data_IF_854647021485
#
_entry.id   IF_854647021485
#
_cell.length_a   1.000
_cell.length_b   1.000
_cell.length_c   1.000
_cell.angle_alpha   90.00
_cell.angle_beta   90.00
_cell.angle_gamma   90.00
#
_symmetry.space_group_name_H-M   'P 1'
#
loop_
_entity.id
_entity.type
_entity.pdbx_description
1 polymer ?
#
# COMPACT_ATOMS: atom_id res chain seq x y z
N UNK A 1 8.38 9.20 15.39
CA UNK A 1 6.72 9.28 15.24
C UNK A 1 5.69 8.27 16.40
N UNK A 2 5.51 8.91 17.22
CA UNK A 2 4.91 7.76 17.91
C UNK A 2 3.66 7.02 17.19
N UNK A 3 3.91 5.82 17.03
CA UNK A 3 2.70 5.00 16.28
C UNK A 3 1.66 5.07 17.81
N UNK A 4 0.39 4.98 16.57
CA UNK A 4 -0.89 4.28 17.07
C UNK A 4 -0.81 2.61 17.96
N UNK A 5 -1.38 2.04 18.64
CA UNK A 5 -1.43 0.67 19.09
C UNK A 5 -2.07 -0.18 18.11
N UNK A 6 -2.80 0.30 17.04
CA UNK A 6 -3.83 -0.07 16.11
C UNK A 6 -2.46 -0.26 15.31
N UNK A 7 -2.28 0.63 14.54
CA UNK A 7 -1.02 0.23 13.41
C UNK A 7 0.31 -0.20 13.81
N UNK A 8 0.87 -0.28 15.21
CA UNK A 8 1.66 -1.14 15.45
C UNK A 8 1.37 -2.75 15.43
N UNK A 9 0.08 -2.74 15.64
CA UNK A 9 -0.65 -4.52 15.69
C UNK A 9 -0.72 -4.87 14.38
N UNK A 10 -0.81 -4.02 13.33
CA UNK A 10 -1.05 -4.15 11.70
C UNK A 10 0.31 -4.01 10.96
N UNK A 11 1.11 -3.65 11.71
CA UNK A 11 2.77 -3.51 11.07
C UNK A 11 3.09 -4.85 11.46
N UNK A 12 3.09 -5.74 12.68
CA UNK A 12 3.14 -6.59 13.21
C UNK A 12 3.05 -8.20 12.15
N UNK A 13 1.83 -8.12 11.38
CA UNK A 13 1.42 -8.80 10.55
C UNK A 13 2.19 -8.93 9.02
N UNK A 14 2.86 -7.45 8.74
CA UNK A 14 3.49 -7.55 7.23
C UNK A 14 4.94 -7.52 7.62
N UNK A 15 5.50 -8.53 6.82
CA UNK A 15 6.72 -8.68 6.45
C UNK A 15 6.91 -7.87 5.35
N UNK A 16 7.81 -6.92 5.69
CA UNK A 16 8.65 -5.85 4.70
C UNK A 16 9.20 -6.51 3.91
N UNK A 17 9.98 -7.45 3.98
CA UNK A 17 11.35 -8.47 3.24
C UNK A 17 10.56 -9.36 2.05
N UNK A 18 9.29 -9.78 2.65
CA UNK A 18 8.32 -10.61 1.57
C UNK A 18 7.53 -9.90 0.78
N UNK A 19 7.67 -10.31 -0.73
CA UNK A 19 6.87 -9.89 -1.81
C UNK A 19 6.20 -10.70 -1.94
N UNK A 20 4.74 -10.34 -1.42
CA UNK A 20 3.36 -10.35 -1.89
C UNK A 20 2.63 -11.20 -2.76
N UNK A 21 1.88 -12.01 -3.27
CA UNK A 21 1.33 -11.71 -4.05
C UNK A 21 -0.10 -10.85 -4.42
N UNK A 22 -0.56 -10.72 -5.41
CA UNK A 22 -1.56 -9.72 -5.74
C UNK A 22 -2.54 -10.22 -4.81
N UNK A 23 -3.25 -11.57 -4.38
CA UNK A 23 -4.45 -12.08 -4.03
C UNK A 23 -3.56 -11.85 -2.41
N UNK A 24 -2.96 -12.45 -2.65
CA UNK A 24 -2.22 -12.85 -0.70
C UNK A 24 -2.14 -11.14 -0.09
N UNK A 25 -1.59 -9.87 -0.82
CA UNK A 25 -1.67 -8.94 -0.26
C UNK A 25 -3.16 -8.48 -0.29
N UNK A 26 -4.08 -8.38 -1.43
CA UNK A 26 -5.21 -7.64 -0.93
C UNK A 26 -6.00 -8.40 0.41
N UNK A 27 -5.55 -9.52 0.39
CA UNK A 27 -6.44 -10.59 2.13
C UNK A 27 -5.89 -10.26 3.24
N UNK A 28 -4.16 -9.44 3.16
CA UNK A 28 -3.39 -8.82 4.01
C UNK A 28 -4.20 -7.09 4.60
N UNK A 29 -4.37 -6.95 3.24
CA UNK A 29 -5.03 -5.28 3.47
C UNK A 29 -6.09 -5.41 4.12
N UNK A 30 -7.18 -6.09 3.75
CA UNK A 30 -8.62 -6.62 4.69
C UNK A 30 -8.47 -7.12 5.89
N UNK A 31 -7.05 -7.57 6.71
CA UNK A 31 -7.01 -8.05 7.67
C UNK A 31 -6.11 -7.24 8.56
N UNK A 32 -5.66 -6.47 7.74
CA UNK A 32 -4.74 -5.03 8.77
C UNK A 32 -5.66 -3.72 8.64
N UNK A 33 -6.89 -3.96 7.92
CA UNK A 33 -7.97 -2.63 7.93
C UNK A 33 -8.72 -3.23 9.24
N UNK A 34 -8.66 -1.99 10.36
CA UNK A 34 -8.95 -2.29 11.86
C UNK A 34 -10.45 -0.91 12.39
N UNK A 35 -10.78 -0.17 10.82
CA UNK A 35 -11.73 0.81 10.88
C UNK A 35 -13.09 0.20 10.70
N UNK A 36 -14.15 1.25 11.65
CA UNK A 36 -15.65 0.40 11.51
C UNK A 36 -16.19 1.16 10.19
N UNK A 37 -15.65 1.59 9.34
CA UNK A 37 -16.10 2.06 8.23
C UNK A 37 -15.42 1.87 6.59
N UNK A 38 -15.96 1.80 5.92
CA UNK A 38 -15.47 0.95 4.59
C UNK A 38 -14.44 2.10 4.08
N UNK A 39 -13.40 1.39 3.92
CA UNK A 39 -12.04 1.89 3.31
C UNK A 39 -11.29 1.70 2.33
N UNK A 40 -10.95 2.83 2.41
CA UNK A 40 -10.46 2.88 0.35
C UNK A 40 -9.03 1.91 0.33
N UNK A 41 -8.85 1.34 -0.38
CA UNK A 41 -7.68 0.42 -0.86
C UNK A 41 -6.85 1.31 -1.38
N UNK A 42 -5.71 1.65 -1.72
CA UNK A 42 -4.44 2.45 -2.39
C UNK A 42 -3.40 1.56 -3.10
N UNK A 43 -3.27 1.72 -3.74
CA UNK A 43 -1.72 1.41 -4.50
C UNK A 43 -0.74 2.03 -4.76
N UNK A 44 0.53 2.21 -4.42
CA UNK A 44 1.16 3.22 -4.31
C UNK A 44 2.66 2.16 -5.56
N UNK A 45 2.70 3.07 -7.10
CA UNK A 45 3.72 2.16 -7.49
C UNK A 45 4.84 3.41 -7.83
N UNK A 46 5.96 2.87 -7.35
CA UNK A 46 7.31 3.56 -8.07
C UNK A 46 7.42 2.81 -9.70
N UNK A 47 7.20 4.26 -10.66
CA UNK A 47 7.51 4.61 -11.91
C UNK A 47 8.95 4.72 -12.01
N UNK A 48 9.49 4.47 -13.33
CA UNK A 48 10.93 4.57 -13.50
C UNK A 48 10.86 5.66 -14.78
N UNK A 49 9.86 6.46 -14.86
CA UNK A 49 9.80 7.56 -15.78
C UNK A 49 10.46 8.72 -14.75
N UNK A 50 11.27 9.55 -16.04
CA UNK A 50 11.72 10.88 -15.52
C UNK A 50 10.67 11.97 -15.88
N UNK A 51 10.02 12.43 -14.33
CA UNK A 51 9.10 13.46 -14.45
C UNK A 51 9.27 14.42 -15.34
N UNK A 52 10.47 15.06 -15.30
CA UNK A 52 11.26 16.15 -15.75
C UNK A 52 11.01 16.04 -17.44
N UNK A 53 10.76 15.09 -18.59
CA UNK A 53 10.57 14.53 -19.50
C UNK A 53 9.11 14.82 -19.63
N UNK A 54 8.47 15.83 -20.52
CA UNK A 54 7.11 15.50 -21.15
C UNK A 54 6.39 14.19 -21.59
N UNK A 55 7.34 13.58 -22.59
CA UNK A 55 7.17 12.15 -23.21
C UNK A 55 6.91 11.28 -22.55
N UNK A 56 7.49 11.15 -21.17
CA UNK A 56 7.88 9.98 -19.95
C UNK A 56 6.76 10.38 -19.11
N UNK A 57 5.36 11.30 -19.02
CA UNK A 57 4.67 11.55 -18.18
C UNK A 57 3.36 10.17 -18.52
N UNK A 58 3.10 9.51 -17.92
CA UNK A 58 1.76 7.98 -17.67
C UNK A 58 0.92 8.81 -17.15
N UNK A 59 -0.16 9.21 -17.88
CA UNK A 59 -1.67 9.73 -17.42
C UNK A 59 -2.69 8.66 -18.86
N UNK A 60 -3.47 8.04 -18.15
CA UNK A 60 -4.27 7.02 -18.47
C UNK A 60 -5.23 7.21 -17.06
N UNK A 61 -6.71 6.88 -17.82
CA UNK A 61 -7.75 6.60 -17.09
C UNK A 61 -8.35 5.57 -16.40
#
# INVERSE_FOLDING_TARGET
MKRSKSLRAADAKIDRERLYAPLEAIRLAKDTATTKFDSTVEIAFRLGVDPRKADQMVRGT
#
